data_IF_442811057869
#
_entry.id   IF_442811057869
#
_cell.length_a   1.000
_cell.length_b   1.000
_cell.length_c   1.000
_cell.angle_alpha   90.00
_cell.angle_beta   90.00
_cell.angle_gamma   90.00
#
_symmetry.space_group_name_H-M   'P 1'
#
loop_
_entity.id
_entity.type
_entity.pdbx_description
1 polymer ?
#
# COMPACT_ATOMS: atom_id res chain seq x y z
N UNK A 1 16.30 -21.02 13.98
CA UNK A 1 15.36 -21.93 14.88
C UNK A 1 14.02 -21.07 14.80
N UNK A 2 14.50 -20.07 15.86
CA UNK A 2 12.89 -19.45 16.35
C UNK A 2 12.27 -18.60 15.40
N UNK A 3 13.27 -18.25 13.85
CA UNK A 3 13.14 -17.12 13.20
C UNK A 3 11.99 -17.65 12.05
N UNK A 4 12.63 -19.18 11.61
CA UNK A 4 12.01 -20.00 10.52
C UNK A 4 10.81 -20.29 11.17
N UNK A 5 10.19 -20.63 12.46
CA UNK A 5 8.87 -21.08 13.37
C UNK A 5 8.24 -19.54 12.78
N UNK A 6 8.75 -18.47 13.18
CA UNK A 6 7.73 -17.34 13.06
C UNK A 6 7.34 -16.95 11.32
N UNK A 7 7.89 -17.30 10.96
CA UNK A 7 8.30 -16.67 9.25
C UNK A 7 6.87 -18.70 8.70
N UNK A 8 6.84 -19.56 9.35
CA UNK A 8 6.36 -20.58 8.78
C UNK A 8 4.65 -20.34 9.38
N UNK A 9 3.91 -19.63 10.57
CA UNK A 9 2.80 -19.27 10.90
C UNK A 9 2.46 -18.65 10.31
N UNK A 10 3.03 -17.68 9.77
CA UNK A 10 2.34 -16.19 9.13
C UNK A 10 1.27 -16.23 8.31
N UNK A 11 1.73 -17.19 7.07
CA UNK A 11 0.26 -17.60 6.14
C UNK A 11 -1.31 -18.01 6.56
N UNK A 12 -0.79 -18.74 8.08
CA UNK A 12 -1.91 -19.07 9.15
C UNK A 12 -2.87 -17.74 9.90
N UNK A 13 -1.84 -17.14 10.34
CA UNK A 13 -1.68 -16.25 10.97
C UNK A 13 -2.86 -15.01 9.93
N UNK A 14 -2.23 -15.08 8.33
CA UNK A 14 -3.31 -14.15 7.71
C UNK A 14 -4.38 -14.78 7.25
N UNK A 15 -4.30 -16.24 7.33
CA UNK A 15 -5.66 -17.03 6.82
C UNK A 15 -6.64 -16.73 8.39
N UNK A 16 -6.17 -17.22 9.43
CA UNK A 16 -7.40 -16.50 10.50
C UNK A 16 -7.61 -14.81 10.52
N UNK A 17 -7.05 -13.69 10.38
CA UNK A 17 -7.00 -12.54 10.01
C UNK A 17 -8.11 -12.34 8.81
N UNK A 18 -8.06 -12.76 7.65
CA UNK A 18 -8.93 -12.83 6.27
C UNK A 18 -10.49 -13.23 7.12
N UNK A 19 -10.27 -14.27 7.87
CA UNK A 19 -11.40 -15.37 8.08
C UNK A 19 -12.24 -14.01 9.08
N UNK A 20 -11.39 -13.70 9.82
CA UNK A 20 -11.88 -13.13 11.35
C UNK A 20 -12.41 -11.40 10.35
N UNK A 21 -11.76 -10.56 9.42
CA UNK A 21 -12.38 -9.40 8.72
C UNK A 21 -12.92 -9.76 7.38
N UNK A 22 -13.49 -10.70 7.23
CA UNK A 22 -13.93 -10.89 5.63
C UNK A 22 -13.63 -10.87 4.26
N UNK A 23 -12.13 -10.97 4.59
CA UNK A 23 -11.29 -10.68 2.91
C UNK A 23 -11.30 -11.46 2.36
N UNK A 24 -12.33 -11.55 1.44
CA UNK A 24 -12.55 -13.06 0.41
C UNK A 24 -11.82 -12.55 -0.77
N UNK A 25 -10.85 -11.39 -1.26
CA UNK A 25 -10.10 -10.95 -2.23
C UNK A 25 -8.78 -12.08 -1.96
N UNK A 26 -7.97 -12.86 -2.78
CA UNK A 26 -6.45 -13.36 -2.35
C UNK A 26 -5.91 -12.18 -3.00
N UNK A 27 -5.52 -11.56 -4.04
CA UNK A 27 -4.87 -10.18 -4.55
C UNK A 27 -5.59 -9.10 -3.91
N UNK A 28 -5.05 -8.30 -2.91
CA UNK A 28 -5.42 -7.17 -2.35
C UNK A 28 -5.26 -5.72 -2.70
N UNK A 29 -4.30 -5.60 -3.31
CA UNK A 29 -3.43 -4.67 -3.99
C UNK A 29 -3.81 -3.24 -3.33
N UNK A 30 -4.43 -2.08 -4.17
CA UNK A 30 -5.09 -0.69 -3.35
C UNK A 30 -6.07 -0.90 -2.52
N UNK A 31 -7.04 -2.12 -2.60
CA UNK A 31 -7.53 -2.16 -1.46
C UNK A 31 -7.33 -2.45 0.08
N UNK A 32 -6.12 -2.65 -0.11
CA UNK A 32 -5.68 -1.86 1.44
C UNK A 32 -5.91 -0.99 2.23
N UNK A 33 -5.75 0.61 1.12
CA UNK A 33 -6.10 1.22 1.94
C UNK A 33 -7.49 1.45 2.54
N UNK A 34 -8.50 0.91 1.97
CA UNK A 34 -10.44 0.77 2.41
C UNK A 34 -9.80 -0.42 3.73
N UNK A 35 -9.29 -1.30 3.59
CA UNK A 35 -9.38 -2.15 4.84
C UNK A 35 -8.38 -1.70 6.18
N UNK A 36 -7.11 -0.45 5.51
CA UNK A 36 -7.03 -0.30 7.02
C UNK A 36 -7.69 0.85 7.12
N UNK A 37 -8.60 2.36 6.69
CA UNK A 37 -9.26 2.91 7.07
C UNK A 37 -11.01 2.52 7.88
N UNK A 38 -10.79 1.06 7.69
CA UNK A 38 -11.83 0.39 8.58
C UNK A 38 -11.35 -0.03 10.13
N UNK A 39 -10.15 0.17 10.27
CA UNK A 39 -9.45 -0.47 10.95
C UNK A 39 -8.73 0.79 12.16
N UNK A 40 -8.35 1.82 11.72
CA UNK A 40 -7.90 2.81 11.73
C UNK A 40 -8.04 4.11 11.82
N UNK A 41 -7.29 5.37 12.74
CA UNK A 41 -7.45 6.43 11.90
C UNK A 41 -6.78 6.66 10.54
N UNK A 42 -6.63 6.91 9.73
CA UNK A 42 -5.73 7.10 8.71
C UNK A 42 -5.43 8.56 8.01
N UNK A 43 -4.12 9.12 8.28
CA UNK A 43 -4.03 10.16 7.81
C UNK A 43 -3.09 10.42 6.51
N UNK A 44 -3.84 11.01 5.27
CA UNK A 44 -3.18 11.07 4.16
C UNK A 44 -2.28 12.44 4.21
N UNK A 45 -1.22 12.91 3.94
CA UNK A 45 -0.40 13.97 3.87
C UNK A 45 1.13 13.80 2.80
N UNK A 46 1.41 14.43 1.41
CA UNK A 46 2.30 14.46 1.15
C UNK A 46 3.71 15.24 2.23
N UNK A 47 4.69 14.71 2.04
CA UNK A 47 5.75 15.10 2.81
C UNK A 47 6.80 14.94 2.02
N UNK A 48 7.67 15.62 1.12
CA UNK A 48 8.62 15.45 0.01
C UNK A 48 9.57 15.58 0.25
N UNK A 49 10.17 15.81 1.20
CA UNK A 49 11.53 15.84 1.43
C UNK A 49 11.92 14.78 2.72
N UNK A 50 10.54 13.55 2.95
CA UNK A 50 11.27 12.88 4.23
C UNK A 50 11.00 11.47 3.27
N UNK A 51 12.56 10.66 4.28
CA UNK A 51 12.61 9.15 3.76
C UNK A 51 11.41 8.43 4.26
N UNK A 52 10.47 8.55 5.26
CA UNK A 52 9.51 7.85 5.99
C UNK A 52 8.23 8.05 4.84
N UNK A 53 7.74 6.67 5.04
CA UNK A 53 6.87 6.36 3.94
C UNK A 53 5.05 6.07 4.84
N UNK A 54 5.37 6.26 5.57
CA UNK A 54 4.41 6.16 6.68
C UNK A 54 4.91 5.56 8.15
N UNK A 55 4.08 5.58 9.56
CA UNK A 55 4.15 5.02 10.45
C UNK A 55 2.99 4.72 11.70
N UNK A 56 2.48 3.91 12.00
CA UNK A 56 1.73 3.80 13.15
C UNK A 56 2.09 4.57 14.43
N UNK A 57 0.55 4.69 15.24
CA UNK A 57 1.01 5.44 16.44
C UNK A 57 -0.35 5.17 17.20
N UNK A 58 -0.43 5.21 18.41
CA UNK A 58 -1.45 4.68 19.86
C UNK A 58 -2.03 6.07 20.39
N UNK A 59 -2.71 6.16 20.27
CA UNK A 59 -3.32 7.66 21.05
C UNK A 59 -4.45 7.35 21.93
N UNK A 60 -4.89 8.05 23.44
CA UNK A 60 -5.72 8.01 24.24
C UNK A 60 -6.76 9.13 24.01
N UNK A 61 -8.20 9.24 23.12
CA UNK A 61 -9.07 10.02 22.59
C UNK A 61 -10.33 9.80 23.74
N UNK A 62 -10.25 10.69 24.49
CA UNK A 62 -11.53 10.50 25.57
C UNK A 62 -11.87 9.10 25.87
N UNK A 63 -10.92 8.83 26.78
CA UNK A 63 -10.48 7.71 27.27
C UNK A 63 -10.47 6.43 26.47
N UNK A 64 -10.53 6.37 25.44
CA UNK A 64 -10.39 5.29 24.42
C UNK A 64 -9.22 5.37 23.73
N UNK A 65 -8.35 4.52 23.41
CA UNK A 65 -7.38 3.63 22.19
C UNK A 65 -7.60 3.48 21.10
N UNK A 66 -7.21 4.32 20.56
CA UNK A 66 -7.42 4.66 19.23
C UNK A 66 -5.78 4.86 18.29
N UNK A 67 -5.91 3.54 17.28
CA UNK A 67 -4.50 3.44 16.78
C UNK A 67 -5.02 4.50 15.40
N UNK A 68 -3.77 5.29 14.98
CA UNK A 68 -3.22 6.39 13.74
C UNK A 68 -2.63 5.55 12.87
N UNK A 69 -2.66 5.69 11.87
CA UNK A 69 -1.73 5.15 10.97
C UNK A 69 -1.45 6.51 9.92
N UNK A 70 -0.26 6.94 9.46
CA UNK A 70 0.04 7.98 8.33
C UNK A 70 0.75 7.33 7.23
N UNK A 71 0.14 8.09 6.41
CA UNK A 71 1.00 7.16 4.50
C UNK A 71 1.28 9.05 4.01
N UNK A 72 2.42 8.62 3.67
CA UNK A 72 2.98 9.54 2.84
C UNK A 72 2.56 9.05 1.33
N UNK A 73 1.66 10.28 0.79
CA UNK A 73 1.41 10.60 -0.08
C UNK A 73 2.20 10.67 -1.13
N UNK A 74 3.48 11.56 -1.02
CA UNK A 74 4.36 12.08 -1.95
C UNK A 74 5.36 10.87 -2.38
N UNK A 75 4.85 9.55 -2.10
CA UNK A 75 5.62 8.59 -1.88
C UNK A 75 5.29 7.86 -3.43
N UNK A 76 5.46 7.45 -4.17
CA UNK A 76 5.14 6.27 -5.57
C UNK A 76 3.90 5.34 -4.50
N UNK A 77 3.02 5.10 -5.42
CA UNK A 77 1.56 4.72 -4.75
C UNK A 77 1.98 2.91 -4.19
N UNK A 78 3.14 2.24 -5.53
CA UNK A 78 3.28 0.75 -4.89
C UNK A 78 3.96 1.10 -3.31
N UNK A 79 4.73 1.92 -3.29
CA UNK A 79 4.79 2.11 -1.84
C UNK A 79 4.63 2.33 -0.69
N UNK A 80 3.23 3.35 -1.37
CA UNK A 80 1.73 3.37 -0.35
C UNK A 80 1.33 2.18 0.03
N UNK A 81 0.86 1.13 -0.95
CA UNK A 81 0.34 0.35 -1.30
C UNK A 81 1.39 -0.73 0.29
N UNK A 82 2.71 -1.01 -0.19
CA UNK A 82 3.13 -1.61 0.85
C UNK A 82 3.22 -1.30 2.63
N UNK A 83 3.79 0.06 2.17
CA UNK A 83 3.35 0.87 3.59
C UNK A 83 1.87 0.61 4.35
N UNK A 84 0.69 0.79 3.62
CA UNK A 84 -0.59 0.54 4.43
C UNK A 84 -0.78 -0.95 4.56
N UNK A 85 -0.20 -1.92 4.10
CA UNK A 85 0.43 -3.46 4.72
C UNK A 85 1.12 -3.68 5.67
N UNK A 86 1.90 -2.99 5.49
CA UNK A 86 2.52 -2.87 6.75
C UNK A 86 1.55 -2.32 8.12
N UNK A 87 1.90 -1.14 8.08
CA UNK A 87 0.93 -0.13 9.60
C UNK A 87 0.15 -1.08 10.01
N UNK A 88 -1.17 -1.62 8.59
CA UNK A 88 -2.10 -2.83 8.94
C UNK A 88 -1.56 -4.12 10.06
N UNK A 89 -0.04 -4.52 9.64
CA UNK A 89 0.04 -5.27 10.66
C UNK A 89 0.43 -5.18 12.14
N UNK A 90 0.95 -4.25 12.43
CA UNK A 90 0.90 -3.15 13.44
C UNK A 90 -0.70 -2.71 14.26
N UNK A 91 -1.39 -1.88 13.35
CA UNK A 91 -3.23 -1.79 14.01
C UNK A 91 -3.55 -3.26 14.35
N UNK A 92 -2.92 -4.73 13.93
CA UNK A 92 -3.47 -5.51 14.25
C UNK A 92 -2.86 -6.67 14.94
N UNK A 93 -1.69 -6.03 15.20
CA UNK A 93 -1.12 -6.92 16.12
C UNK A 93 -0.38 -8.28 16.00
N UNK A 94 -0.11 -8.34 14.87
CA UNK A 94 0.41 -9.12 14.11
C UNK A 94 1.63 -9.91 14.86
N UNK A 95 2.54 -9.56 15.46
CA UNK A 95 3.42 -10.11 15.55
C UNK A 95 3.35 -10.49 16.97
N UNK A 96 2.38 -10.47 17.97
CA UNK A 96 1.83 -10.79 19.07
C UNK A 96 1.29 -12.17 18.91
N UNK A 97 0.12 -12.29 17.71
CA UNK A 97 -0.51 -13.28 17.03
C UNK A 97 0.10 -14.34 16.52
N UNK A 98 1.57 -13.69 16.06
CA UNK A 98 2.22 -14.97 15.50
C UNK A 98 2.99 -15.46 16.57
N UNK A 99 3.74 -14.89 17.92
CA UNK A 99 4.50 -15.38 19.22
C UNK A 99 3.43 -16.16 19.71
N UNK A 100 2.20 -15.86 19.66
CA UNK A 100 1.30 -16.70 20.40
C UNK A 100 1.00 -18.08 19.49
N UNK A 101 0.84 -17.97 18.09
CA UNK A 101 1.05 -19.48 17.67
C UNK A 101 2.10 -20.33 17.88
N UNK A 102 3.07 -19.94 18.26
CA UNK A 102 4.07 -20.84 18.15
C UNK A 102 4.80 -20.66 19.88
N UNK A 103 3.83 -20.43 20.84
CA UNK A 103 3.82 -20.98 21.84
C UNK A 103 5.01 -20.00 22.82
N UNK A 104 5.26 -19.28 22.44
CA UNK A 104 6.50 -18.91 22.54
C UNK A 104 6.65 -17.00 24.12
N UNK A 105 7.14 -17.13 24.76
CA UNK A 105 6.99 -15.87 25.96
C UNK A 105 8.43 -15.11 25.55
N UNK A 106 9.00 -14.89 24.15
CA UNK A 106 10.37 -14.55 23.73
C UNK A 106 9.42 -12.93 23.61
N UNK A 107 10.28 -11.68 23.80
CA UNK A 107 10.13 -10.53 23.40
C UNK A 107 11.60 -9.88 22.32
N UNK A 108 10.04 -9.92 21.38
CA UNK A 108 10.96 -8.99 20.30
C UNK A 108 11.73 -7.92 20.14
N UNK A 109 13.09 -7.70 19.38
CA UNK A 109 13.22 -6.06 19.40
C UNK A 109 12.58 -5.67 18.63
N UNK A 110 12.98 -4.06 18.77
CA UNK A 110 12.29 -2.90 17.96
C UNK A 110 12.44 -3.63 16.50
N UNK A 111 13.78 -3.89 15.56
CA UNK A 111 14.30 -4.03 14.67
C UNK A 111 13.70 -5.78 14.42
N UNK A 112 13.84 -6.82 14.90
CA UNK A 112 12.84 -8.06 14.50
C UNK A 112 11.62 -7.82 13.94
N UNK A 113 10.96 -7.43 15.44
CA UNK A 113 9.09 -6.85 14.96
C UNK A 113 8.78 -6.03 13.65
N UNK A 114 9.93 -5.12 13.08
CA UNK A 114 9.54 -4.90 12.05
C UNK A 114 10.49 -5.66 10.60
N UNK A 115 10.77 -6.59 11.06
CA UNK A 115 11.39 -7.51 9.68
C UNK A 115 9.95 -8.46 10.04
N UNK A 116 9.34 -8.88 10.63
CA UNK A 116 8.27 -9.66 10.72
C UNK A 116 7.07 -9.12 10.29
N UNK A 117 6.84 -8.03 10.31
CA UNK A 117 6.00 -7.16 9.84
C UNK A 117 5.97 -6.94 8.56
N UNK A 118 7.22 -6.33 8.06
CA UNK A 118 7.60 -6.53 6.62
C UNK A 118 7.48 -7.78 6.19
N UNK A 119 7.76 -9.22 6.59
CA UNK A 119 7.45 -10.26 6.12
C UNK A 119 5.84 -10.72 5.62
N UNK A 120 5.03 -10.38 6.78
CA UNK A 120 3.86 -9.89 6.68
C UNK A 120 3.36 -9.62 5.83
N UNK A 121 3.14 -8.53 5.50
CA UNK A 121 2.97 -7.13 4.43
C UNK A 121 3.03 -7.75 3.11
N UNK A 122 4.45 -8.71 3.06
CA UNK A 122 4.78 -9.06 1.83
C UNK A 122 3.93 -10.30 1.61
N UNK A 123 3.29 -11.49 2.56
CA UNK A 123 2.82 -12.43 2.50
C UNK A 123 1.32 -12.17 2.00
N UNK A 124 0.78 -10.91 2.63
CA UNK A 124 -0.62 -10.85 2.98
C UNK A 124 -0.65 -10.11 1.32
N UNK A 125 0.36 -9.46 0.60
CA UNK A 125 -0.34 -8.40 -0.78
C UNK A 125 0.50 -9.59 -1.72
N UNK A 126 1.36 -10.37 -1.47
CA UNK A 126 1.88 -11.58 -2.51
C UNK A 126 1.43 -12.61 -1.90
N UNK A 127 0.66 -13.64 -1.90
CA UNK A 127 0.21 -14.86 -1.50
C UNK A 127 1.30 -16.15 -2.09
N UNK A 128 1.76 -16.73 -2.13
CA UNK A 128 2.95 -17.30 -2.46
C UNK A 128 2.09 -18.19 -3.86
N UNK A 129 1.22 -19.03 -3.51
CA UNK A 129 0.37 -19.60 -4.89
C UNK A 129 0.30 -18.38 -6.01
N UNK A 130 -0.28 -17.11 -5.30
CA UNK A 130 -0.92 -16.31 -6.32
C UNK A 130 0.58 -16.08 -7.43
N UNK A 131 1.59 -15.70 -6.39
CA UNK A 131 2.79 -14.80 -6.58
C UNK A 131 3.27 -15.86 -7.69
N UNK A 132 3.39 -16.90 -7.37
CA UNK A 132 4.23 -18.29 -8.08
C UNK A 132 2.98 -18.46 -9.38
N UNK A 133 2.16 -18.44 -9.69
CA UNK A 133 1.41 -18.79 -10.61
C UNK A 133 1.53 -18.13 -11.78
N UNK A 134 1.18 -16.16 -11.46
CA UNK A 134 1.70 -15.13 -12.22
C UNK A 134 2.90 -14.91 -12.63
N UNK A 135 3.87 -15.41 -11.89
CA UNK A 135 5.38 -15.80 -12.64
C UNK A 135 5.28 -16.24 -13.97
N UNK A 136 4.60 -17.64 -13.38
CA UNK A 136 4.71 -18.28 -14.89
C UNK A 136 4.32 -18.23 -16.14
N UNK A 137 2.78 -17.43 -15.41
CA UNK A 137 2.03 -17.06 -16.21
C UNK A 137 2.80 -15.97 -17.30
N UNK A 138 3.17 -14.35 -16.68
CA UNK A 138 4.02 -13.57 -17.35
C UNK A 138 4.88 -13.95 -18.00
N UNK A 139 6.43 -15.31 -17.68
CA UNK A 139 6.98 -15.85 -18.52
C UNK A 139 6.37 -16.20 -19.36
N UNK A 140 5.10 -16.96 -19.60
CA UNK A 140 4.53 -17.68 -21.03
C UNK A 140 3.97 -16.44 -21.61
N UNK A 141 3.73 -15.38 -21.45
CA UNK A 141 3.13 -14.23 -21.63
C UNK A 141 4.29 -13.66 -22.57
N UNK A 142 5.27 -13.00 -22.17
CA UNK A 142 6.99 -13.01 -22.90
C UNK A 142 7.72 -14.51 -24.15
N UNK A 143 6.80 -15.17 -23.62
CA UNK A 143 7.46 -16.30 -24.66
C UNK A 143 8.94 -17.70 -23.81
N UNK A 144 9.20 -16.52 -22.83
CA UNK A 144 10.11 -17.55 -21.89
C UNK A 144 9.87 -18.45 -21.78
N UNK A 145 10.70 -19.80 -22.24
CA UNK A 145 10.78 -21.15 -22.15
C UNK A 145 11.63 -21.91 -21.51
N UNK A 146 12.41 -20.91 -21.55
CA UNK A 146 13.74 -21.46 -20.65
C UNK A 146 14.18 -21.03 -19.56
N UNK A 147 15.09 -22.02 -18.70
CA UNK A 147 15.51 -21.65 -17.50
C UNK A 147 16.55 -20.52 -17.57
N UNK A 148 17.28 -19.90 -18.84
CA UNK A 148 17.95 -19.29 -18.80
C UNK A 148 17.57 -18.29 -19.83
N UNK A 149 17.15 -16.91 -18.77
CA UNK A 149 16.09 -15.84 -19.44
C UNK A 149 17.74 -14.75 -19.82
N UNK A 150 17.78 -13.79 -20.14
CA UNK A 150 18.41 -12.56 -20.72
C UNK A 150 17.47 -11.70 -18.76
N UNK A 151 18.69 -10.88 -18.39
CA UNK A 151 18.53 -10.24 -17.45
C UNK A 151 17.05 -8.76 -18.16
N UNK A 152 17.13 -8.50 -19.45
CA UNK A 152 16.41 -7.71 -19.63
C UNK A 152 14.97 -8.15 -19.79
N UNK A 153 14.50 -9.44 -20.38
CA UNK A 153 13.17 -10.23 -19.90
C UNK A 153 13.01 -10.65 -18.70
N UNK A 154 13.73 -10.94 -17.78
CA UNK A 154 12.87 -11.07 -16.42
C UNK A 154 12.88 -9.84 -15.90
N UNK A 155 13.36 -8.67 -16.13
CA UNK A 155 13.18 -7.58 -15.56
C UNK A 155 11.57 -7.49 -16.12
N UNK A 156 11.42 -7.22 -17.06
CA UNK A 156 9.46 -6.99 -17.40
C UNK A 156 8.86 -7.84 -16.83
N UNK A 157 9.23 -9.22 -16.56
CA UNK A 157 8.70 -9.90 -15.43
C UNK A 157 8.48 -9.84 -14.45
N UNK A 158 9.59 -8.98 -13.67
CA UNK A 158 9.12 -8.51 -12.39
C UNK A 158 8.42 -7.32 -12.74
N UNK A 159 8.95 -6.66 -13.69
CA UNK A 159 7.82 -5.48 -13.28
C UNK A 159 6.00 -5.67 -13.64
N UNK A 160 6.24 -6.79 -14.67
CA UNK A 160 4.38 -7.33 -14.50
C UNK A 160 3.87 -7.87 -13.12
N UNK A 161 4.77 -8.43 -12.28
CA UNK A 161 4.21 -9.04 -10.90
C UNK A 161 4.19 -7.41 -10.03
N UNK A 162 5.30 -6.61 -10.36
CA UNK A 162 5.19 -5.35 -9.29
C UNK A 162 3.49 -4.91 -9.52
N UNK A 163 3.27 -4.89 -11.07
CA UNK A 163 2.20 -3.95 -11.53
C UNK A 163 0.32 -5.27 -10.96
N UNK A 164 0.85 -6.36 -11.19
CA UNK A 164 0.06 -7.90 -10.84
C UNK A 164 -0.20 -7.37 -9.14
N UNK A 165 0.70 -7.04 -8.79
CA UNK A 165 0.52 -6.57 -7.02
C UNK A 165 0.31 -5.42 -6.45
N UNK A 166 0.59 -4.39 -7.68
CA UNK A 166 0.75 -2.74 -6.91
C UNK A 166 1.95 -2.78 -5.78
N UNK A 167 3.25 -3.27 -5.63
CA UNK A 167 3.96 -3.45 -4.77
C UNK A 167 5.48 -2.67 -5.82
N UNK A 168 6.43 -2.27 -4.57
CA UNK A 168 7.53 -1.92 -5.05
C UNK A 168 8.31 -3.17 -6.09
N UNK A 169 9.36 -2.84 -6.93
CA UNK A 169 10.33 -3.95 -7.28
C UNK A 169 11.17 -4.51 -5.92
N UNK A 170 11.68 -3.45 -4.67
CA UNK A 170 12.36 -4.64 -3.91
C UNK A 170 11.29 -5.82 -3.14
N UNK A 171 10.00 -5.24 -2.86
CA UNK A 171 9.57 -6.32 -2.44
C UNK A 171 9.13 -7.65 -3.38
N UNK A 172 9.26 -7.43 -4.44
CA UNK A 172 8.87 -8.66 -5.34
C UNK A 172 10.08 -9.47 -5.48
N UNK A 173 11.18 -8.74 -5.60
CA UNK A 173 12.92 -9.17 -5.43
C UNK A 173 12.68 -10.19 -4.50
N UNK A 174 12.84 -9.23 -3.10
CA UNK A 174 12.70 -10.53 -2.11
C UNK A 174 11.50 -11.74 -2.05
N UNK A 175 10.46 -10.91 -2.28
CA UNK A 175 9.78 -12.47 -2.46
C UNK A 175 9.98 -13.61 -3.67
N UNK A 176 10.82 -13.04 -4.71
CA UNK A 176 11.35 -13.97 -5.54
C UNK A 176 12.30 -15.42 -5.17
N UNK A 177 13.01 -14.52 -3.89
CA UNK A 177 13.98 -15.16 -3.11
C UNK A 177 13.19 -16.16 -2.27
N UNK A 178 11.99 -15.39 -1.53
CA UNK A 178 11.29 -16.12 -0.42
C UNK A 178 11.25 -17.65 -0.97
N UNK A 179 10.05 -17.14 -1.75
CA UNK A 179 9.19 -18.27 -2.79
C UNK A 179 10.50 -19.37 -3.40
N UNK A 180 11.67 -19.02 -3.52
CA UNK A 180 12.51 -20.00 -4.02
C UNK A 180 12.31 -20.43 -5.91
N UNK A 181 11.71 -18.84 -6.24
CA UNK A 181 11.40 -18.75 -7.66
C UNK A 181 13.11 -18.40 -8.19
N UNK A 182 13.87 -17.55 -7.06
CA UNK A 182 15.11 -17.00 -7.84
C UNK A 182 15.99 -17.43 -6.69
N UNK A 183 17.20 -18.19 -7.11
CA UNK A 183 18.47 -18.18 -5.52
C UNK A 183 19.08 -16.71 -5.01
N UNK A 184 19.32 -17.20 -3.74
CA UNK A 184 19.63 -15.74 -3.07
C UNK A 184 21.22 -14.75 -3.97
N UNK A 185 21.99 -16.05 -4.67
CA UNK A 185 23.04 -14.95 -5.40
C UNK A 185 22.44 -14.53 -6.61
N UNK A 186 21.19 -14.84 -7.41
CA UNK A 186 20.65 -14.00 -8.43
C UNK A 186 19.96 -12.68 -7.37
N UNK A 187 19.81 -13.12 -6.55
CA UNK A 187 18.86 -11.45 -5.11
C UNK A 187 19.55 -10.64 -5.16
N UNK A 188 21.04 -11.29 -4.91
CA UNK A 188 22.17 -10.24 -4.81
C UNK A 188 22.45 -9.85 -5.81
N UNK A 189 22.53 -10.24 -7.00
CA UNK A 189 23.23 -9.76 -8.40
C UNK A 189 22.13 -8.18 -8.48
N UNK A 190 20.72 -8.95 -8.31
CA UNK A 190 19.86 -7.60 -8.82
C UNK A 190 20.10 -6.37 -7.83
N UNK A 191 20.21 -6.90 -6.53
CA UNK A 191 20.56 -6.16 -5.58
C UNK A 191 21.66 -4.56 -6.14
N UNK A 192 23.22 -5.27 -6.37
CA UNK A 192 24.56 -4.72 -6.56
C UNK A 192 24.25 -3.88 -8.24
N UNK A 193 23.71 -4.04 -8.74
CA UNK A 193 23.31 -3.03 -10.36
C UNK A 193 21.77 -2.44 -10.12
N UNK A 194 21.83 -1.47 -9.29
CA UNK A 194 20.76 -0.76 -8.63
C UNK A 194 20.59 0.20 -9.62
N UNK A 195 21.49 1.09 -10.24
CA UNK A 195 21.23 1.96 -11.45
C UNK A 195 20.81 1.53 -12.75
N UNK A 196 21.56 0.46 -13.25
CA UNK A 196 20.87 -0.09 -14.56
C UNK A 196 19.30 -1.14 -14.20
N UNK A 197 19.71 -1.75 -13.16
CA UNK A 197 18.31 -2.58 -13.09
C UNK A 197 17.06 -0.89 -12.95
N UNK A 198 17.04 -0.22 -12.13
CA UNK A 198 16.00 1.02 -12.10
C UNK A 198 16.07 1.66 -13.26
N UNK A 199 16.64 1.73 -14.36
CA UNK A 199 16.83 2.14 -15.43
C UNK A 199 15.30 1.03 -16.23
N UNK A 200 15.94 0.21 -16.31
CA UNK A 200 14.84 -0.98 -17.19
C UNK A 200 13.74 -0.87 -16.46
N UNK A 201 14.01 -0.71 -14.94
CA UNK A 201 12.22 -0.81 -14.35
C UNK A 201 10.98 0.23 -14.77
N UNK A 202 11.87 1.26 -14.76
CA UNK A 202 11.78 2.74 -15.34
C UNK A 202 10.88 2.71 -16.77
N UNK A 203 11.72 2.09 -17.50
CA UNK A 203 11.53 1.71 -18.61
C UNK A 203 9.91 0.91 -19.13
N UNK A 204 10.10 -0.57 -18.50
CA UNK A 204 9.36 -1.37 -18.98
C UNK A 204 8.32 -0.64 -18.15
N UNK A 205 8.04 0.11 -17.20
CA UNK A 205 7.02 0.17 -16.06
C UNK A 205 6.01 1.42 -17.55
N UNK A 206 6.62 2.35 -17.89
CA UNK A 206 6.55 3.45 -18.97
C UNK A 206 6.10 2.61 -20.16
N UNK A 207 5.86 1.33 -20.89
CA UNK A 207 5.99 0.60 -21.64
C UNK A 207 4.69 -0.21 -21.61
N UNK A 208 4.44 -0.57 -20.01
CA UNK A 208 3.30 -1.33 -19.65
C UNK A 208 2.43 -0.29 -18.71
N UNK A 209 2.71 1.23 -19.27
CA UNK A 209 1.46 2.22 -19.00
C UNK A 209 1.50 1.82 -17.58
N UNK A 210 2.16 1.57 -16.77
CA UNK A 210 1.55 1.35 -15.32
C UNK A 210 1.21 2.58 -14.13
N UNK A 211 0.99 2.83 -13.18
CA UNK A 211 0.28 3.99 -12.17
C UNK A 211 1.63 4.15 -10.91
N UNK A 212 2.41 2.36 -10.92
CA UNK A 212 3.24 1.88 -9.74
C UNK A 212 4.14 3.26 -9.79
N UNK A 213 4.22 4.12 -10.41
CA UNK A 213 5.24 5.13 -9.75
C UNK A 213 4.74 6.68 -9.88
N UNK A 214 3.16 6.84 -9.93
CA UNK A 214 2.39 7.90 -9.74
C UNK A 214 2.49 8.08 -8.44
N UNK A 215 2.32 9.15 -7.95
CA UNK A 215 2.03 9.77 -6.43
C UNK A 215 0.72 10.31 -6.59
N UNK A 216 0.07 10.06 -5.26
CA UNK A 216 -1.62 10.54 -5.28
C UNK A 216 -1.34 12.08 -4.91
N UNK A 217 -0.71 12.35 -4.36
CA UNK A 217 -0.65 13.54 -3.60
C UNK A 217 -2.06 14.25 -2.68
N UNK A 218 -2.67 13.33 -2.16
CA UNK A 218 -3.34 12.93 -1.39
C UNK A 218 -3.74 13.82 0.08
N UNK A 219 -4.19 14.50 0.29
CA UNK A 219 -4.71 15.47 1.47
C UNK A 219 -5.77 14.94 1.99
N UNK A 220 -6.44 13.81 3.49
CA UNK A 220 -6.80 13.67 4.19
C UNK A 220 -6.57 13.62 5.42
N UNK A 221 -7.63 14.09 6.24
CA UNK A 221 -7.30 13.98 7.87
C UNK A 221 -9.18 13.89 8.29
N UNK A 222 -9.29 12.41 8.50
CA UNK A 222 -10.59 12.69 8.97
C UNK A 222 -11.31 13.49 9.88
N UNK A 223 -12.77 14.15 9.93
CA UNK A 223 -13.12 14.73 10.90
C UNK A 223 -12.39 16.57 10.74
N UNK A 224 -11.42 16.57 9.56
CA UNK A 224 -10.95 18.39 9.19
C UNK A 224 -11.75 18.95 9.12
N UNK A 225 -12.98 18.57 7.78
CA UNK A 225 -14.17 19.67 7.69
C UNK A 225 -14.33 20.19 8.75
N UNK A 226 -15.24 19.31 9.47
CA UNK A 226 -16.20 18.84 10.68
C UNK A 226 -15.18 20.22 11.71
N UNK A 227 -13.94 20.04 11.85
CA UNK A 227 -13.16 20.34 12.82
C UNK A 227 -13.08 22.23 12.40
N UNK A 228 -12.70 22.31 11.17
CA UNK A 228 -12.45 23.86 10.17
C UNK A 228 -13.90 24.59 10.37
N UNK A 229 -15.20 23.98 10.32
CA UNK A 229 -16.57 24.43 10.41
C UNK A 229 -16.43 24.87 11.93
N UNK A 230 -16.54 24.18 13.02
CA UNK A 230 -16.19 24.78 14.14
C UNK A 230 -15.95 25.69 14.75
N UNK A 231 -14.02 25.64 14.19
CA UNK A 231 -13.52 26.52 14.16
C UNK A 231 -13.58 28.19 13.75
N UNK A 232 -14.15 28.09 12.55
CA UNK A 232 -14.76 29.17 11.80
C UNK A 232 -16.39 29.62 12.16
N UNK A 233 -17.38 29.26 13.13
CA UNK A 233 -17.87 29.54 14.28
C UNK A 233 -17.57 29.81 15.17
N UNK A 234 -16.90 29.22 15.70
CA UNK A 234 -16.43 29.41 16.99
C UNK A 234 -15.28 30.68 17.13
N UNK A 235 -15.09 31.14 15.95
CA UNK A 235 -13.63 32.21 15.80
C UNK A 235 -12.85 32.15 16.53
N UNK A 236 -12.38 30.59 16.37
CA UNK A 236 -11.11 29.97 16.97
C UNK A 236 -9.87 30.57 16.79
N UNK A 237 -9.81 30.90 15.13
CA UNK A 237 -8.57 31.29 14.74
C UNK A 237 -8.59 32.39 13.44
N UNK A 238 -7.39 33.22 13.53
CA UNK A 238 -7.56 34.21 13.04
C UNK A 238 -7.36 33.89 11.21
N UNK A 239 -8.25 34.93 10.16
CA UNK A 239 -8.90 34.09 9.05
C UNK A 239 -8.25 34.01 8.22
N UNK A 240 -6.82 34.58 8.19
CA UNK A 240 -5.46 34.27 7.61
C UNK A 240 -4.84 32.87 7.61
N UNK A 241 -4.81 32.54 8.85
CA UNK A 241 -4.50 31.12 9.19
C UNK A 241 -6.17 29.82 8.76
N UNK A 242 -6.83 30.29 9.10
CA UNK A 242 -8.15 29.17 8.51
C UNK A 242 -8.53 29.60 6.81
N UNK A 243 -8.05 30.47 6.42
CA UNK A 243 -7.74 30.24 4.86
C UNK A 243 -6.67 29.42 4.12
N UNK A 244 -5.81 29.64 5.34
CA UNK A 244 -4.50 28.41 4.18
C UNK A 244 -4.87 27.14 4.68
N UNK A 245 -5.93 26.57 5.80
CA UNK A 245 -5.90 25.84 6.15
C UNK A 245 -7.00 24.67 4.93
N UNK A 246 -7.90 25.85 5.06
CA UNK A 246 -8.94 25.55 4.10
C UNK A 246 -8.85 25.20 2.60
N UNK A 247 -7.38 26.14 2.16
CA UNK A 247 -6.65 25.72 0.87
C UNK A 247 -5.62 24.78 0.49
N UNK A 248 -4.95 24.59 1.85
CA UNK A 248 -4.25 23.48 1.46
C UNK A 248 -5.18 21.94 1.37
N UNK A 249 -5.90 21.58 2.16
CA UNK A 249 -7.15 20.29 2.03
C UNK A 249 -8.04 20.65 1.04
N UNK A 250 -8.12 21.65 0.36
CA UNK A 250 -9.26 21.96 -1.13
C UNK A 250 -10.71 21.86 0.12
N UNK A 251 -10.67 22.70 1.28
CA UNK A 251 -12.47 22.25 2.23
C UNK A 251 -13.23 22.65 0.89
N UNK A 252 -13.40 23.85 0.56
CA UNK A 252 -14.09 24.71 0.13
C UNK A 252 -14.04 24.41 -1.44
N UNK A 253 -13.21 23.39 -2.67
CA UNK A 253 -13.55 23.08 -3.52
C UNK A 253 -14.10 21.82 -4.17
N UNK A 254 -14.88 21.18 -3.09
CA UNK A 254 -15.76 20.31 -3.33
C UNK A 254 -17.31 20.91 -3.37
N UNK A 255 -17.46 20.84 -4.80
CA UNK A 255 -18.88 21.44 -4.64
C UNK A 255 -20.11 20.64 -3.97
N UNK A 256 -20.49 21.12 -3.17
CA UNK A 256 -21.37 20.79 -2.17
C UNK A 256 -22.66 19.96 -2.37
N UNK A 257 -22.72 19.03 -1.59
CA UNK A 257 -24.44 18.05 -2.54
C UNK A 257 -25.57 18.85 -2.66
N UNK A 258 -25.16 20.29 -2.49
CA UNK A 258 -26.60 21.14 -3.06
C UNK A 258 -26.07 21.98 -4.57
N UNK A 259 -25.01 21.43 -4.76
CA UNK A 259 -24.92 22.38 -5.92
C UNK A 259 -26.38 22.04 -6.99
N UNK A 260 -26.69 22.99 -7.31
CA UNK A 260 -27.53 22.40 -8.20
C UNK A 260 -27.14 22.95 -10.18
N UNK A 261 -27.18 21.72 -10.99
CA UNK A 261 -26.49 21.91 -11.73
C UNK A 261 -27.71 21.58 -13.09
N UNK A 262 -27.96 23.18 -13.26
CA UNK A 262 -28.95 23.35 -14.52
C UNK A 262 -27.88 22.99 -15.61
N UNK A 263 -29.16 22.07 -15.88
CA UNK A 263 -28.67 20.85 -17.53
C UNK A 263 -30.26 21.57 -18.41
N UNK A 264 -29.91 22.23 -19.35
CA UNK A 264 -30.25 22.46 -20.54
C UNK A 264 -30.85 21.18 -21.55
N UNK A 265 -31.64 20.62 -21.13
CA UNK A 265 -32.17 19.48 -22.18
C UNK A 265 -32.42 19.99 -23.31
N UNK A 266 -31.79 19.97 -24.17
CA UNK A 266 -32.00 20.32 -25.47
C UNK A 266 -33.18 20.05 -25.90
N UNK A 267 -34.12 20.81 -26.42
CA UNK A 267 -34.86 20.76 -27.26
C UNK A 267 -34.84 19.45 -28.17
N UNK A 268 -35.68 18.34 -28.11
CA UNK A 268 -35.33 17.49 -29.39
C UNK A 268 -36.46 17.95 -30.77
N UNK A 269 -35.74 18.39 -31.77
CA UNK A 269 -36.01 18.96 -32.86
C UNK A 269 -36.92 17.20 -33.10
N UNK A 270 -38.36 17.71 -32.72
CA UNK A 270 -39.46 17.34 -33.50
C UNK A 270 -39.30 17.55 -34.90
N UNK A 271 -38.88 16.42 -35.87
CA UNK A 271 -38.63 16.89 -37.15
C UNK A 271 -40.21 16.40 -38.22
N UNK A 272 -40.77 17.29 -38.03
CA UNK A 272 -41.64 16.98 -39.31
C UNK A 272 -41.37 16.75 -40.88
N UNK A 273 -42.09 15.79 -41.20
CA UNK A 273 -41.98 15.43 -42.78
C UNK A 273 -41.01 14.21 -43.02
#
# INVERSE_FOLDING_TARGET
MEWDRMISVIPEVIQDLKSEYTLINPMIRDDIFGILEKHCIVVYYPLFNEKNCGFHTKRFIKDKREDFVYINTAKPIAEQVFTAAHELGHVWGVADKILSKIDTNIRLECDDEEKLINRFAAELLMPEKEFRNLFFLNMKELSIVDNKIKIEDFIRVIVMQMNDFMVPYESVRRRMVETSLITEEVGKLLDKNVEFIQALVSAFSKDLNTILDNVTEKKTIPGLRALVDQIEQGKLLDEYTLCKVKKDFDIDSILGTDTIIDIKIGDSADGED
#
